data_IF_086186864080
#
_entry.id   IF_086186864080
#
_cell.length_a   1.000
_cell.length_b   1.000
_cell.length_c   1.000
_cell.angle_alpha   90.00
_cell.angle_beta   90.00
_cell.angle_gamma   90.00
#
_symmetry.space_group_name_H-M   'P 1'
#
loop_
_entity.id
_entity.type
_entity.pdbx_description
1 polymer ?
#
# COMPACT_ATOMS: atom_id res chain seq x y z
N UNK A 1 -13.17 -16.79 7.17
CA UNK A 1 -14.23 -16.40 5.94
C UNK A 1 -14.89 -15.05 5.86
N UNK A 2 -15.43 -14.30 7.22
CA UNK A 2 -16.18 -13.40 7.02
C UNK A 2 -14.91 -11.86 6.75
N UNK A 3 -13.82 -11.99 7.36
CA UNK A 3 -12.90 -11.21 7.12
C UNK A 3 -12.39 -11.04 5.81
N UNK A 4 -12.34 -12.15 5.49
CA UNK A 4 -11.63 -12.41 3.38
C UNK A 4 -12.58 -11.42 2.71
N UNK A 5 -13.50 -12.14 2.97
CA UNK A 5 -14.98 -11.75 1.90
C UNK A 5 -14.95 -9.80 2.12
N UNK A 6 -14.38 -9.58 3.81
CA UNK A 6 -14.89 -7.87 3.68
C UNK A 6 -14.04 -7.72 3.00
N UNK A 7 -12.29 -7.89 3.21
CA UNK A 7 -11.18 -7.42 2.33
C UNK A 7 -11.23 -7.53 0.84
N UNK A 8 -12.03 -8.69 0.10
CA UNK A 8 -11.87 -8.50 -1.34
C UNK A 8 -13.02 -7.41 -1.16
N UNK A 9 -13.94 -7.01 -0.88
CA UNK A 9 -14.69 -5.63 -1.02
C UNK A 9 -14.15 -4.36 -0.94
N UNK A 10 -13.66 -4.63 -0.18
CA UNK A 10 -12.55 -3.28 0.44
C UNK A 10 -11.76 -2.97 -0.69
N UNK A 11 -10.72 -3.96 -1.49
CA UNK A 11 -10.14 -3.94 -2.10
C UNK A 11 -10.91 -3.22 -3.60
N UNK A 12 -12.13 -4.50 -3.69
CA UNK A 12 -12.88 -3.69 -4.81
C UNK A 12 -12.81 -2.34 -5.31
N UNK A 13 -13.94 -1.76 -3.83
CA UNK A 13 -13.76 -0.24 -3.14
C UNK A 13 -12.74 0.24 -3.52
N UNK A 14 -11.44 0.25 -3.31
CA UNK A 14 -10.42 0.63 -3.21
C UNK A 14 -9.84 1.27 -4.36
N UNK A 15 -10.70 -0.42 -5.55
CA UNK A 15 -9.81 0.14 -6.76
C UNK A 15 -10.40 1.10 -7.64
N UNK A 16 -11.99 1.44 -7.88
CA UNK A 16 -13.59 1.94 -8.18
C UNK A 16 -12.64 3.39 -7.70
N UNK A 17 -12.35 3.81 -6.00
CA UNK A 17 -11.69 5.30 -6.10
C UNK A 17 -10.87 5.42 -6.53
N UNK A 18 -9.49 4.78 -6.63
CA UNK A 18 -8.33 4.90 -7.43
C UNK A 18 -8.50 5.39 -8.30
N UNK A 19 -9.29 4.51 -9.31
CA UNK A 19 -9.83 4.90 -10.71
C UNK A 19 -10.69 6.37 -10.84
N UNK A 20 -11.47 6.61 -10.10
CA UNK A 20 -11.92 7.65 -9.83
C UNK A 20 -11.12 9.36 -9.55
N UNK A 21 -9.56 8.59 -8.53
CA UNK A 21 -8.69 9.91 -8.62
C UNK A 21 -7.36 9.79 -9.27
N UNK A 22 -7.53 8.75 -10.26
CA UNK A 22 -6.46 8.79 -11.72
C UNK A 22 -7.20 9.58 -12.64
N UNK A 23 -8.68 9.86 -12.79
CA UNK A 23 -9.49 10.32 -13.73
C UNK A 23 -9.53 11.78 -13.23
N UNK A 24 -9.95 12.29 -11.97
CA UNK A 24 -10.54 13.47 -11.54
C UNK A 24 -9.51 14.43 -11.30
N UNK A 25 -8.28 13.84 -10.58
CA UNK A 25 -6.86 14.32 -10.11
C UNK A 25 -5.76 14.31 -11.27
N UNK A 26 -6.31 15.28 -12.74
CA UNK A 26 -5.24 15.66 -13.80
C UNK A 26 -3.71 16.39 -12.76
N UNK A 27 -3.47 15.96 -11.43
CA UNK A 27 -2.69 16.56 -10.80
C UNK A 27 -1.24 15.94 -11.17
N UNK A 28 -0.67 17.15 -11.98
CA UNK A 28 0.81 16.81 -12.66
C UNK A 28 1.96 16.19 -11.59
N UNK A 29 1.46 16.40 -10.19
CA UNK A 29 2.00 15.77 -8.99
C UNK A 29 1.19 14.50 -8.51
N UNK A 30 2.30 14.16 -6.98
CA UNK A 30 1.95 12.81 -7.00
C UNK A 30 0.37 12.31 -6.52
N UNK A 31 -0.26 11.35 -6.29
CA UNK A 31 -1.50 11.03 -5.86
C UNK A 31 -1.82 10.40 -4.66
N UNK A 32 -2.66 10.09 -4.15
CA UNK A 32 -2.74 8.98 -2.54
C UNK A 32 -2.61 7.37 -3.64
N UNK A 33 -1.87 6.63 -3.01
CA UNK A 33 -1.72 4.87 -3.36
C UNK A 33 -2.70 4.47 -2.12
N UNK A 34 -3.93 4.11 -2.51
CA UNK A 34 -4.82 3.97 -1.84
C UNK A 34 -4.97 2.05 -1.35
N UNK A 35 -4.50 1.70 -2.99
CA UNK A 35 -4.35 -0.35 -2.48
C UNK A 35 -2.83 -0.27 -1.66
N UNK A 36 -1.60 0.34 -2.05
CA UNK A 36 -0.73 0.11 -0.95
C UNK A 36 -1.10 0.56 0.56
N UNK A 37 -2.06 1.90 0.60
CA UNK A 37 -2.56 1.96 2.54
C UNK A 37 -3.22 0.41 2.97
N UNK A 38 -4.36 -0.06 1.84
CA UNK A 38 -5.23 -1.08 2.25
C UNK A 38 -4.68 -2.60 2.43
N UNK A 39 -3.53 -2.47 1.56
CA UNK A 39 -2.54 -3.38 1.55
C UNK A 39 -1.69 -3.79 2.73
N UNK A 40 -1.25 -2.37 3.16
CA UNK A 40 -0.27 -2.55 4.93
C UNK A 40 -1.29 -2.75 5.62
N UNK A 41 -2.30 -2.21 5.65
CA UNK A 41 -3.26 -2.24 6.77
C UNK A 41 -3.79 -3.98 6.78
N UNK A 42 -3.82 -4.36 5.85
CA UNK A 42 -4.01 -5.83 5.91
C UNK A 42 -2.81 -7.03 6.25
N UNK A 43 -1.69 -6.75 5.60
CA UNK A 43 -0.16 -7.05 5.92
C UNK A 43 0.57 -7.32 7.40
N UNK A 44 -0.21 -5.85 7.89
CA UNK A 44 0.20 -5.79 9.71
C UNK A 44 -0.60 -6.75 10.54
N UNK A 45 -1.61 -7.57 10.43
CA UNK A 45 -2.85 -8.05 10.82
C UNK A 45 -2.60 -9.47 10.20
N UNK A 46 -1.90 -9.94 9.21
CA UNK A 46 -1.45 -11.62 8.95
C UNK A 46 -0.81 -12.06 9.04
N UNK A 47 -0.38 -12.81 8.78
CA UNK A 47 1.03 -13.95 8.37
C UNK A 47 1.67 -13.45 6.61
N UNK A 48 2.87 -13.65 6.86
CA UNK A 48 3.72 -12.74 5.92
C UNK A 48 3.12 -13.70 4.50
N UNK A 49 2.44 -14.77 4.12
CA UNK A 49 1.96 -15.76 3.29
C UNK A 49 0.91 -14.68 2.87
N UNK A 50 -0.16 -14.37 3.94
CA UNK A 50 -1.25 -13.83 3.27
C UNK A 50 -0.63 -12.25 2.96
N UNK A 51 -0.08 -11.57 3.16
CA UNK A 51 0.59 -9.97 3.05
C UNK A 51 1.17 -10.24 1.29
N UNK A 52 2.17 -11.54 1.45
CA UNK A 52 2.74 -12.06 0.13
C UNK A 52 1.36 -11.75 -0.85
N UNK A 53 0.46 -12.65 -0.73
CA UNK A 53 -0.18 -13.30 -1.93
C UNK A 53 -1.40 -11.75 -2.29
N UNK A 54 -1.95 -11.10 -0.85
CA UNK A 54 -2.83 -9.65 -0.83
C UNK A 54 -1.86 -8.68 -1.92
N UNK A 55 -0.54 -8.90 -1.48
CA UNK A 55 0.11 -7.73 -2.65
C UNK A 55 0.18 -8.46 -3.74
N UNK A 56 0.31 -9.21 -4.38
CA UNK A 56 0.25 -9.77 -5.86
C UNK A 56 -0.92 -9.83 -5.84
N UNK A 57 -1.76 -9.95 -5.63
CA UNK A 57 -3.52 -9.97 -5.77
C UNK A 57 -3.90 -8.53 -6.57
N UNK A 58 -3.52 -7.74 -5.30
CA UNK A 58 -3.55 -5.93 -5.66
C UNK A 58 -3.24 -5.56 -6.84
N UNK A 59 -1.55 -5.65 -6.33
CA UNK A 59 -0.59 -5.09 -7.84
C UNK A 59 -1.15 -5.74 -9.22
N UNK A 60 -0.92 -6.77 -9.46
CA UNK A 60 -1.90 -7.34 -10.39
C UNK A 60 -3.04 -6.49 -10.90
N UNK A 61 -4.04 -6.41 -10.49
CA UNK A 61 -5.56 -5.70 -10.58
C UNK A 61 -5.21 -4.37 -10.57
N UNK A 62 -4.04 -3.71 -10.08
CA UNK A 62 -3.99 -2.13 -10.44
C UNK A 62 -3.16 -2.07 -11.74
N UNK A 63 -2.34 -3.51 -11.98
CA UNK A 63 -1.49 -3.17 -13.13
C UNK A 63 -2.57 -3.48 -14.35
N UNK A 64 -3.23 -4.24 -14.35
CA UNK A 64 -4.66 -4.53 -15.50
C UNK A 64 -5.10 -3.28 -15.34
N UNK A 65 -5.62 -2.46 -14.46
CA UNK A 65 -6.66 -1.13 -14.70
C UNK A 65 -5.80 -0.13 -14.57
N UNK A 66 -4.61 0.11 -14.48
CA UNK A 66 -4.40 1.59 -14.51
C UNK A 66 -2.81 1.83 -14.91
N UNK A 67 -2.06 0.41 -15.40
CA UNK A 67 -0.63 0.56 -15.35
C UNK A 67 -0.33 -0.12 -17.11
N UNK A 68 0.65 0.48 -17.27
CA UNK A 68 0.61 0.14 -18.90
C UNK A 68 1.61 -1.08 -19.33
N UNK A 69 2.56 -1.96 -18.05
CA UNK A 69 2.76 -2.62 -18.17
C UNK A 69 2.71 -3.93 -17.23
N UNK A 70 1.92 -4.94 -16.76
CA UNK A 70 1.42 -6.30 -16.51
C UNK A 70 2.67 -6.77 -15.41
N UNK A 71 2.25 -6.85 -14.08
CA UNK A 71 3.07 -7.48 -13.80
C UNK A 71 4.14 -6.67 -12.65
N UNK A 72 4.35 -5.77 -12.98
CA UNK A 72 5.49 -4.62 -12.52
C UNK A 72 4.29 -4.17 -10.86
N UNK A 73 3.03 -3.59 -10.65
CA UNK A 73 2.59 -3.73 -9.30
C UNK A 73 2.72 -4.41 -8.92
N UNK A 74 2.25 -6.06 -9.62
CA UNK A 74 1.78 -7.46 -9.04
C UNK A 74 3.42 -7.87 -8.14
N UNK A 75 4.61 -7.36 -8.52
CA UNK A 75 5.92 -7.77 -7.65
C UNK A 75 6.18 -6.64 -6.61
N UNK A 76 6.42 -5.27 -7.11
CA UNK A 76 6.39 -4.40 -5.79
C UNK A 76 5.69 -4.44 -4.20
N UNK A 77 4.26 -4.54 -4.86
CA UNK A 77 3.21 -4.95 -3.74
C UNK A 77 3.31 -6.11 -3.10
N UNK A 78 3.68 -7.28 -3.98
CA UNK A 78 3.86 -8.76 -3.23
C UNK A 78 5.31 -8.50 -2.32
N UNK A 79 6.26 -7.55 -3.02
CA UNK A 79 7.49 -7.84 -1.85
C UNK A 79 6.93 -6.70 -0.40
N UNK A 80 6.34 -5.19 -0.88
CA UNK A 80 5.90 -4.46 -0.31
C UNK A 80 4.80 -5.08 1.15
N UNK A 81 3.95 -6.22 1.07
CA UNK A 81 3.19 -6.85 1.72
C UNK A 81 4.07 -7.85 2.46
N UNK A 82 4.67 -8.78 2.08
CA UNK A 82 5.71 -9.70 2.95
C UNK A 82 6.71 -8.66 3.84
N UNK A 83 7.03 -7.84 3.86
CA UNK A 83 7.76 -7.10 4.10
C UNK A 83 7.18 -6.24 5.36
N UNK A 84 6.44 -5.72 5.10
CA UNK A 84 5.37 -5.23 6.19
C UNK A 84 4.97 -6.59 7.11
N UNK A 85 4.00 -7.69 6.68
CA UNK A 85 3.85 -8.55 7.73
C UNK A 85 5.00 -9.55 8.18
N UNK A 86 6.20 -9.27 7.77
CA UNK A 86 7.64 -9.52 8.55
C UNK A 86 8.13 -8.65 9.88
N UNK A 87 7.99 -7.04 9.16
CA UNK A 87 8.77 -6.37 10.05
C UNK A 87 7.25 -6.02 11.50
N UNK A 88 6.27 -6.57 11.46
CA UNK A 88 4.92 -6.34 12.31
C UNK A 88 5.34 -7.91 13.28
N UNK A 89 6.21 -8.82 12.74
CA UNK A 89 6.17 -10.30 13.79
C UNK A 89 7.05 -10.07 14.59
N UNK A 90 8.43 -9.11 13.94
CA UNK A 90 9.36 -8.75 14.49
C UNK A 90 8.99 -7.37 15.72
N UNK A 91 8.32 -6.80 15.27
CA UNK A 91 7.98 -5.19 16.12
C UNK A 91 6.81 -5.11 16.86
N UNK A 92 6.50 -5.35 18.01
CA UNK A 92 5.71 -5.35 19.03
C UNK A 92 4.74 -4.08 19.19
N UNK A 93 5.73 -3.53 18.73
CA UNK A 93 5.22 -1.81 18.61
C UNK A 93 3.57 -1.20 17.85
N UNK A 94 2.69 -0.63 18.82
CA UNK A 94 1.20 -0.69 18.20
C UNK A 94 1.21 1.08 18.24
N UNK A 95 1.72 1.56 17.76
CA UNK A 95 1.77 3.15 17.88
C UNK A 95 1.57 3.74 16.63
N UNK A 96 0.48 5.24 16.42
CA UNK A 96 0.31 5.74 15.41
C UNK A 96 1.43 5.59 14.51
N UNK A 97 2.63 6.40 14.99
CA UNK A 97 3.71 6.89 14.30
C UNK A 97 4.56 5.62 14.15
N UNK A 98 4.57 4.89 14.34
CA UNK A 98 5.14 3.65 13.92
C UNK A 98 4.85 3.14 12.54
N UNK A 99 2.98 2.89 12.34
CA UNK A 99 2.57 2.69 11.38
C UNK A 99 2.47 3.79 10.68
N UNK A 100 2.55 5.01 10.46
CA UNK A 100 2.64 6.23 9.78
C UNK A 100 3.84 6.39 8.77
N UNK A 101 5.06 5.58 9.73
CA UNK A 101 6.41 5.59 9.18
C UNK A 101 6.50 4.45 8.14
N UNK A 102 5.88 3.37 8.37
CA UNK A 102 5.71 2.26 7.68
C UNK A 102 4.99 2.16 6.31
N UNK A 103 4.16 3.09 6.42
CA UNK A 103 3.65 3.20 5.24
C UNK A 103 4.18 4.32 4.30
N UNK A 104 5.03 5.22 4.75
CA UNK A 104 5.95 6.44 4.31
C UNK A 104 6.91 5.39 3.66
N UNK A 105 7.36 4.75 4.38
CA UNK A 105 8.85 3.96 3.48
C UNK A 105 8.52 2.85 2.86
N UNK A 106 7.13 2.30 3.10
CA UNK A 106 6.41 1.08 1.77
C UNK A 106 6.26 1.94 0.71
N UNK A 107 5.59 3.25 0.72
CA UNK A 107 5.41 4.07 -0.54
C UNK A 107 7.00 4.65 -1.29
N UNK A 108 7.70 4.64 -0.45
CA UNK A 108 9.10 5.04 -0.87
C UNK A 108 9.95 3.59 -1.65
N UNK A 109 9.96 3.01 -1.34
CA UNK A 109 9.89 1.53 -1.69
C UNK A 109 9.28 1.08 -2.96
N UNK A 110 8.18 1.29 -3.12
CA UNK A 110 7.18 0.74 -4.17
C UNK A 110 7.64 1.66 -5.07
N UNK A 111 7.58 3.17 -4.98
CA UNK A 111 8.15 4.54 -5.94
C UNK A 111 9.20 4.05 -6.08
N UNK A 112 10.23 3.75 -5.67
CA UNK A 112 11.97 3.06 -6.60
C UNK A 112 11.69 2.39 -7.42
N UNK A 113 11.02 1.11 -7.13
CA UNK A 113 11.16 -0.13 -7.45
C UNK A 113 10.30 -0.13 -8.73
N UNK A 114 8.90 0.68 -8.78
CA UNK A 114 8.22 0.92 -10.12
C UNK A 114 9.26 1.96 -10.84
N UNK A 115 10.01 3.28 -10.58
CA UNK A 115 10.91 3.95 -11.26
C UNK A 115 11.92 3.50 -12.17
N UNK A 116 12.60 2.52 -10.80
CA UNK A 116 13.79 1.67 -11.30
C UNK A 116 13.03 0.66 -12.81
N UNK A 117 12.13 -0.08 -12.91
CA UNK A 117 11.62 -1.11 -13.49
C UNK A 117 11.40 -0.12 -15.04
N UNK A 118 10.32 1.03 -14.92
CA UNK A 118 10.02 2.06 -16.12
C UNK A 118 11.37 3.08 -16.63
N UNK A 119 12.17 2.82 -15.90
CA UNK A 119 13.92 3.42 -16.95
C UNK A 119 14.34 1.62 -17.53
N UNK A 120 14.49 0.68 -16.79
CA UNK A 120 14.78 -0.39 -17.89
C UNK A 120 14.14 -0.36 -18.71
N UNK A 121 12.60 -0.47 -18.97
CA UNK A 121 11.67 -0.32 -20.11
C UNK A 121 11.78 0.76 -21.24
N UNK A 122 12.64 1.61 -20.87
CA UNK A 122 12.48 2.84 -21.50
C UNK A 122 11.11 3.79 -21.70
N UNK A 123 10.04 3.62 -21.21
CA UNK A 123 8.98 3.45 -20.89
C UNK A 123 8.57 5.50 -20.16
N UNK A 124 9.93 5.14 -19.51
CA UNK A 124 9.92 6.99 -18.79
C UNK A 124 11.14 7.21 -18.18
N UNK A 125 12.12 7.46 -18.69
CA UNK A 125 13.27 7.75 -19.02
C UNK A 125 13.78 8.70 -16.92
N UNK A 126 12.61 9.57 -16.84
CA UNK A 126 13.34 10.17 -16.20
C UNK A 126 13.05 9.94 -14.14
N UNK A 127 13.82 9.20 -13.84
CA UNK A 127 13.89 8.95 -12.91
C UNK A 127 13.57 9.26 -11.33
N UNK A 128 14.59 10.52 -11.71
CA UNK A 128 14.77 11.43 -10.24
C UNK A 128 13.40 12.30 -10.53
N UNK A 129 12.97 12.55 -11.50
CA UNK A 129 12.13 13.80 -11.33
C UNK A 129 10.62 12.64 -10.94
N UNK A 130 10.69 11.45 -11.68
CA UNK A 130 9.62 10.78 -10.70
C UNK A 130 9.96 10.50 -8.94
N UNK A 131 10.77 10.25 -8.81
CA UNK A 131 11.16 10.73 -7.16
C UNK A 131 10.64 11.81 -6.20
N UNK A 132 11.15 12.94 -7.26
CA UNK A 132 10.65 14.49 -6.57
C UNK A 132 9.40 14.74 -6.64
N UNK A 133 8.68 14.57 -7.59
CA UNK A 133 7.37 15.22 -8.52
C UNK A 133 5.63 14.23 -8.05
N UNK A 134 6.75 13.04 -7.64
CA UNK A 134 5.40 11.88 -7.40
C UNK A 134 5.39 10.92 -6.49
N UNK A 135 6.45 10.36 -6.44
CA UNK A 135 6.78 9.57 -4.99
C UNK A 135 6.44 10.48 -3.63
N UNK A 136 7.51 11.77 -3.74
CA UNK A 136 7.42 12.56 -2.37
C UNK A 136 5.91 12.85 -2.32
N UNK A 137 5.29 13.81 -3.30
CA UNK A 137 4.05 13.98 -3.02
C UNK A 137 3.06 12.64 -2.43
N UNK A 138 3.27 11.95 -3.00
CA UNK A 138 2.41 10.50 -2.69
C UNK A 138 3.04 9.97 -1.80
N UNK A 139 4.05 9.52 -0.85
CA UNK A 139 4.41 9.82 0.34
C UNK A 139 3.35 10.75 1.19
N UNK A 140 3.14 11.78 0.88
CA UNK A 140 2.81 12.94 2.32
C UNK A 140 0.88 12.51 2.17
N UNK A 141 0.41 12.29 1.23
CA UNK A 141 -1.02 11.98 1.04
C UNK A 141 -0.90 10.69 1.57
N UNK A 142 -0.18 9.60 1.46
CA UNK A 142 -0.11 8.27 2.13
C UNK A 142 -0.10 8.37 3.67
N UNK A 143 1.17 9.27 3.98
CA UNK A 143 1.35 9.70 5.74
C UNK A 143 -0.22 10.62 6.46
N UNK A 144 -0.70 10.96 5.65
CA UNK A 144 -2.14 12.09 6.40
C UNK A 144 -2.98 11.15 6.01
N UNK A 145 -3.09 10.55 5.18
CA UNK A 145 -4.42 9.62 4.64
C UNK A 145 -4.86 8.58 6.13
N UNK A 146 -3.18 7.88 6.05
CA UNK A 146 -3.04 6.29 7.10
C UNK A 146 -3.48 7.09 8.97
N UNK A 147 -3.11 8.19 8.96
CA UNK A 147 -3.50 8.46 10.43
C UNK A 147 -4.69 8.33 10.80
N UNK A 148 -6.03 8.68 10.07
CA UNK A 148 -7.29 8.52 10.34
C UNK A 148 -7.63 7.43 10.43
N UNK A 149 -7.15 6.31 9.36
CA UNK A 149 -7.54 4.76 8.99
C UNK A 149 -7.03 4.16 10.35
N UNK A 150 -5.47 4.65 11.18
CA UNK A 150 -5.52 3.81 12.30
C UNK A 150 -6.57 3.98 13.37
N UNK A 151 -6.76 5.55 13.19
CA UNK A 151 -7.84 5.85 14.76
C UNK A 151 -8.83 5.22 14.88
N UNK A 152 -9.37 4.72 13.87
CA UNK A 152 -10.49 4.04 13.22
C UNK A 152 -10.37 2.61 13.79
N UNK A 153 -9.44 2.54 14.02
CA UNK A 153 -8.98 1.19 13.94
C UNK A 153 -8.62 0.91 15.75
N UNK A 154 -8.29 1.96 16.30
CA UNK A 154 -8.09 1.97 17.76
C UNK A 154 -9.76 2.24 18.47
N UNK A 155 -10.68 2.80 17.26
CA UNK A 155 -12.14 3.15 17.73
C UNK A 155 -12.91 1.70 17.58
N UNK A 156 -12.80 1.28 16.62
CA UNK A 156 -13.70 -0.04 15.92
C UNK A 156 -13.19 -1.34 16.47
N UNK A 157 -11.70 -1.29 17.07
CA UNK A 157 -11.15 -3.09 17.48
C UNK A 157 -10.37 -2.72 18.86
N UNK A 158 -11.05 -2.13 20.01
CA UNK A 158 -10.22 -2.09 21.35
C UNK A 158 -9.72 -3.16 21.67
N UNK A 159 -8.42 -3.11 22.26
CA UNK A 159 -7.33 -3.82 22.71
C UNK A 159 -7.67 -5.33 23.36
N UNK A 160 -8.69 -5.53 23.52
CA UNK A 160 -9.64 -7.18 23.87
C UNK A 160 -8.71 -8.04 23.15
N UNK A 161 -8.47 -8.03 21.95
CA UNK A 161 -8.05 -9.29 21.01
C UNK A 161 -6.82 -9.49 20.94
N UNK A 162 -5.60 -8.66 22.07
CA UNK A 162 -4.65 -9.25 21.83
C UNK A 162 -4.17 -10.53 23.31
N UNK A 163 -5.06 -10.43 24.40
CA UNK A 163 -4.61 -11.71 25.23
C UNK A 163 -4.55 -13.02 25.22
N UNK A 164 -5.15 -13.66 24.07
CA UNK A 164 -5.16 -14.69 23.71
C UNK A 164 -4.21 -15.21 22.74
N UNK A 165 -3.21 -14.58 22.60
CA UNK A 165 -2.22 -15.33 22.02
C UNK A 165 -0.79 -15.40 22.71
N UNK A 166 -0.97 -15.93 23.60
CA UNK A 166 0.21 -16.12 24.13
C UNK A 166 0.37 -17.51 24.29
#
# INVERSE_FOLDING_TARGET
MKKTVIFIFLVILVLILQGVLIGRIQLRWGRPDLPLILLIFWAWHNNWKQGLIAGFVIGLSVDILFFPLLGLNAFSLALVGFLVAEIRERVYQDNVIFFVLLIGAATVLNGIILSFWLLVFNISPSFLEKIVFIVFPTLLYNCIISFPIFLLREIFWPKSFYLERK
#
